data_IF_535394263196
#
_entry.id   IF_535394263196
#
_cell.length_a   1.000
_cell.length_b   1.000
_cell.length_c   1.000
_cell.angle_alpha   90.00
_cell.angle_beta   90.00
_cell.angle_gamma   90.00
#
_symmetry.space_group_name_H-M   'P 1'
#
loop_
_entity.id
_entity.type
_entity.pdbx_description
1 polymer ?
#
# COMPACT_ATOMS: atom_id res chain seq x y z
N UNK A 1 -44.90 50.99 -7.42
CA UNK A 1 -43.78 50.33 -7.37
C UNK A 1 -43.82 48.81 -7.81
N UNK A 2 -43.50 48.59 -8.33
CA UNK A 2 -43.74 47.06 -9.13
C UNK A 2 -42.52 47.23 -10.58
N UNK A 3 -41.69 46.01 -10.10
CA UNK A 3 -40.63 45.50 -11.09
C UNK A 3 -39.16 45.93 -10.86
N UNK A 4 -39.13 45.81 -9.85
CA UNK A 4 -37.40 45.62 -8.91
C UNK A 4 -36.89 44.37 -8.71
N UNK A 5 -37.36 43.37 -9.44
CA UNK A 5 -37.00 41.98 -8.40
C UNK A 5 -37.05 40.69 -9.88
N UNK A 6 -37.53 41.00 -10.80
CA UNK A 6 -37.19 40.08 -12.14
C UNK A 6 -35.66 39.94 -12.83
N UNK A 7 -34.97 41.06 -12.26
CA UNK A 7 -33.34 40.81 -13.56
C UNK A 7 -32.64 39.57 -12.65
N UNK A 8 -32.72 39.53 -11.62
CA UNK A 8 -31.84 38.46 -11.02
C UNK A 8 -32.57 37.02 -11.12
N UNK A 9 -33.41 36.84 -11.49
CA UNK A 9 -34.06 35.55 -12.11
C UNK A 9 -33.81 34.96 -13.52
N UNK A 10 -33.51 35.65 -14.30
CA UNK A 10 -32.91 35.68 -15.89
C UNK A 10 -31.42 35.47 -15.84
N UNK A 11 -30.38 35.79 -15.16
CA UNK A 11 -29.43 35.56 -14.72
C UNK A 11 -29.07 34.10 -14.52
N UNK A 12 -29.91 33.41 -13.50
CA UNK A 12 -29.84 32.54 -13.37
C UNK A 12 -29.84 31.19 -14.28
N UNK A 13 -30.90 31.60 -15.45
CA UNK A 13 -31.09 30.29 -16.22
C UNK A 13 -29.85 30.58 -17.80
N UNK A 14 -29.56 31.64 -17.73
CA UNK A 14 -27.91 31.64 -18.99
C UNK A 14 -26.98 31.12 -18.58
N UNK A 15 -26.43 30.73 -17.28
CA UNK A 15 -25.56 30.45 -17.06
C UNK A 15 -25.31 28.65 -17.13
N UNK A 16 -26.51 28.35 -16.73
CA UNK A 16 -26.89 26.71 -17.04
C UNK A 16 -26.55 26.45 -18.60
N UNK A 17 -26.61 27.24 -19.87
CA UNK A 17 -26.31 27.42 -21.17
C UNK A 17 -25.10 26.70 -21.49
N UNK A 18 -24.04 27.52 -20.76
CA UNK A 18 -22.90 27.72 -21.24
C UNK A 18 -21.67 26.67 -20.62
N UNK A 19 -22.29 25.50 -19.93
CA UNK A 19 -21.07 24.11 -19.59
C UNK A 19 -21.17 23.42 -20.76
N UNK A 20 -22.37 23.62 -21.84
CA UNK A 20 -21.96 22.17 -22.68
C UNK A 20 -20.68 23.19 -23.69
N UNK A 21 -19.71 21.96 -24.14
CA UNK A 21 -18.76 21.72 -24.21
C UNK A 21 -17.10 21.89 -23.79
N UNK A 22 -17.09 21.01 -22.00
CA UNK A 22 -16.03 21.02 -22.32
C UNK A 22 -15.61 19.40 -22.72
N UNK A 23 -14.98 19.73 -24.33
CA UNK A 23 -14.38 19.04 -24.94
C UNK A 23 -13.08 18.99 -24.38
N UNK A 24 -12.74 18.00 -23.60
CA UNK A 24 -11.19 17.15 -23.47
C UNK A 24 -11.25 15.93 -23.46
N UNK A 25 -10.84 15.21 -24.16
CA UNK A 25 -10.99 14.01 -24.44
C UNK A 25 -9.95 13.45 -23.29
N UNK A 26 -9.44 13.25 -21.48
CA UNK A 26 -9.06 12.81 -21.05
C UNK A 26 -9.41 11.73 -20.34
N UNK A 27 -9.09 10.28 -21.62
CA UNK A 27 -8.93 9.02 -21.36
C UNK A 27 -7.77 8.51 -20.22
N UNK A 28 -8.24 8.87 -18.95
CA UNK A 28 -7.57 8.56 -17.86
C UNK A 28 -7.86 6.96 -18.24
N UNK A 29 -6.31 6.19 -18.57
CA UNK A 29 -6.21 4.89 -17.98
C UNK A 29 -4.80 4.79 -17.04
N UNK A 30 -5.18 5.45 -15.15
CA UNK A 30 -4.80 4.86 -14.42
C UNK A 30 -4.53 3.60 -14.19
N UNK A 31 -3.74 2.92 -15.15
CA UNK A 31 -3.05 1.49 -14.71
C UNK A 31 -2.46 1.73 -13.52
N UNK A 32 -2.86 1.77 -12.27
CA UNK A 32 -2.52 1.80 -10.89
C UNK A 32 -2.60 -0.15 -11.25
N UNK A 33 -0.91 -0.60 -12.30
CA UNK A 33 -0.91 -1.97 -12.27
C UNK A 33 0.36 -2.12 -10.84
N UNK A 34 -0.36 -3.01 -9.98
CA UNK A 34 0.40 -3.54 -8.73
C UNK A 34 0.50 -2.69 -7.33
N UNK A 35 -0.95 -2.29 -6.95
CA UNK A 35 -0.93 -2.76 -5.41
C UNK A 35 -0.82 -4.49 -5.21
N UNK A 36 0.45 -4.90 -4.87
CA UNK A 36 0.47 -6.57 -4.65
C UNK A 36 -0.11 -6.67 -3.67
N UNK A 37 -2.05 -6.34 -3.41
CA UNK A 37 -2.28 -7.20 -2.60
C UNK A 37 -1.50 -8.97 -2.88
N UNK A 38 -1.25 -9.71 -1.79
CA UNK A 38 -1.21 -10.69 -1.43
C UNK A 38 -2.19 -11.16 -1.82
N UNK A 39 -2.27 -11.45 -3.45
CA UNK A 39 -3.31 -12.56 -3.78
C UNK A 39 -2.64 -13.88 -2.91
N UNK A 40 -4.32 -14.55 -2.43
CA UNK A 40 -4.42 -15.44 -2.27
C UNK A 40 -4.39 -16.60 -3.03
N UNK A 41 -2.91 -16.91 -3.88
CA UNK A 41 -2.33 -17.80 -4.32
C UNK A 41 -2.45 -18.78 -3.64
N UNK A 42 -3.51 -19.71 -4.01
CA UNK A 42 -3.49 -21.23 -3.63
C UNK A 42 -1.92 -22.14 -3.19
N UNK A 43 -1.92 -22.15 -2.09
CA UNK A 43 -0.44 -22.65 -1.43
C UNK A 43 -0.66 -23.93 -2.06
N UNK A 44 -0.88 -24.54 -3.08
CA UNK A 44 -0.20 -25.74 -3.68
C UNK A 44 0.37 -26.02 -2.51
N UNK A 45 1.33 -27.26 -2.14
CA UNK A 45 2.10 -27.77 -1.18
C UNK A 45 3.46 -28.06 -1.78
N UNK A 46 3.36 -27.86 -3.27
CA UNK A 46 4.65 -27.85 -3.95
C UNK A 46 5.32 -26.41 -4.28
N UNK A 47 4.58 -25.76 -3.59
CA UNK A 47 5.35 -24.48 -3.94
C UNK A 47 4.95 -23.43 -2.62
N UNK A 48 5.18 -24.09 -1.35
CA UNK A 48 4.96 -23.87 -0.48
C UNK A 48 6.41 -23.03 0.47
N UNK A 49 6.74 -21.95 0.91
CA UNK A 49 7.85 -21.68 1.26
C UNK A 49 8.39 -22.04 2.78
N UNK A 50 9.54 -22.05 2.95
CA UNK A 50 10.07 -22.49 4.02
C UNK A 50 11.45 -22.00 4.25
N UNK A 51 11.27 -21.50 5.65
CA UNK A 51 12.29 -20.59 6.87
C UNK A 51 12.86 -21.58 7.30
N UNK A 52 14.16 -21.25 7.44
CA UNK A 52 15.21 -22.12 8.04
C UNK A 52 16.15 -21.15 8.65
N UNK A 53 16.28 -20.80 9.91
CA UNK A 53 17.21 -19.90 11.22
C UNK A 53 18.63 -20.88 10.68
N UNK A 54 19.69 -20.61 10.74
CA UNK A 54 20.91 -21.08 11.08
C UNK A 54 21.10 -21.25 12.54
N UNK A 55 21.06 -20.16 13.88
CA UNK A 55 20.10 -20.40 15.18
C UNK A 55 18.74 -19.42 15.50
N UNK A 56 18.19 -19.91 16.84
CA UNK A 56 16.93 -19.63 17.18
C UNK A 56 17.33 -18.68 18.57
N UNK A 57 18.54 -19.13 19.02
CA UNK A 57 18.81 -18.28 20.14
C UNK A 57 20.53 -18.05 20.04
N UNK A 58 20.77 -17.03 20.90
CA UNK A 58 22.11 -16.37 21.03
C UNK A 58 21.96 -15.63 22.36
N UNK A 59 22.88 -16.13 23.61
CA UNK A 59 23.37 -15.49 23.97
C UNK A 59 25.04 -15.09 24.45
N UNK A 60 24.11 -13.44 24.70
CA UNK A 60 25.27 -12.41 25.07
C UNK A 60 26.44 -12.88 26.27
N UNK A 61 25.90 -13.82 26.99
CA UNK A 61 26.91 -14.32 28.44
C UNK A 61 27.26 -13.06 29.04
N UNK A 62 28.51 -13.18 29.46
CA UNK A 62 28.99 -12.13 30.55
C UNK A 62 29.30 -10.64 29.60
N UNK A 63 28.62 -9.69 29.83
CA UNK A 63 28.72 -8.78 28.68
C UNK A 63 29.52 -7.67 29.75
N UNK A 64 30.16 -6.55 29.03
CA UNK A 64 30.74 -5.32 30.18
C UNK A 64 29.34 -4.34 29.42
N UNK A 65 29.58 -3.55 30.42
CA UNK A 65 28.89 -2.42 30.67
C UNK A 65 28.91 -0.98 30.25
N UNK A 66 27.53 -0.58 29.30
CA UNK A 66 28.21 0.81 28.70
C UNK A 66 28.79 0.54 27.35
N UNK A 67 28.77 -1.11 26.78
CA UNK A 67 28.87 -0.93 25.23
C UNK A 67 27.69 -1.56 24.47
N UNK A 68 27.76 -1.24 23.35
CA UNK A 68 26.29 -1.65 22.89
C UNK A 68 27.14 -2.94 22.38
N UNK A 69 25.94 -3.86 22.51
CA UNK A 69 25.99 -5.44 21.23
C UNK A 69 25.49 -5.61 20.20
N UNK A 70 25.96 -6.42 19.29
CA UNK A 70 24.63 -6.35 18.12
C UNK A 70 25.08 -8.36 17.48
N UNK A 71 24.29 -8.81 17.11
CA UNK A 71 23.83 -10.31 17.00
C UNK A 71 23.12 -9.99 15.56
N UNK A 72 23.36 -10.65 14.71
CA UNK A 72 22.72 -10.98 13.42
C UNK A 72 22.13 -12.30 13.06
N UNK A 73 21.02 -12.81 13.50
CA UNK A 73 20.35 -13.89 12.95
C UNK A 73 20.37 -14.16 11.42
N UNK A 74 20.55 -14.77 10.93
CA UNK A 74 20.71 -15.71 9.04
C UNK A 74 19.87 -16.83 9.17
N UNK A 75 18.93 -16.40 8.08
CA UNK A 75 18.02 -17.74 7.66
C UNK A 75 17.70 -17.04 6.21
N UNK A 76 17.48 -18.26 5.66
CA UNK A 76 17.32 -18.65 4.43
C UNK A 76 15.82 -19.51 4.14
N UNK A 77 15.19 -19.07 3.10
CA UNK A 77 13.86 -19.57 2.24
C UNK A 77 14.54 -21.05 1.42
N UNK A 78 14.26 -21.98 1.91
CA UNK A 78 14.59 -23.25 1.41
C UNK A 78 13.37 -23.99 0.77
N UNK A 79 12.54 -23.04 0.77
CA UNK A 79 11.44 -23.16 -0.22
C UNK A 79 10.99 -23.08 -1.62
N UNK A 80 10.16 -23.62 -2.02
CA UNK A 80 10.35 -22.87 -3.39
C UNK A 80 8.89 -21.92 -3.56
N UNK A 81 8.65 -21.34 -2.50
CA UNK A 81 7.12 -20.06 -2.85
C UNK A 81 8.40 -18.93 -1.99
N UNK A 82 7.67 -17.92 -2.45
CA UNK A 82 7.91 -16.97 -1.74
C UNK A 82 7.59 -16.38 -0.63
N UNK A 83 8.28 -16.24 0.81
CA UNK A 83 8.79 -16.10 2.10
C UNK A 83 8.35 -14.84 2.35
N UNK A 84 7.18 -14.33 2.63
CA UNK A 84 6.94 -12.91 3.24
C UNK A 84 6.39 -13.04 4.88
N UNK A 85 7.30 -12.16 5.23
CA UNK A 85 8.02 -12.06 6.76
C UNK A 85 7.01 -10.23 6.83
N UNK A 86 6.18 -10.79 8.02
CA UNK A 86 5.50 -9.64 8.15
C UNK A 86 5.12 -9.85 9.67
N UNK A 87 4.55 -8.47 10.54
CA UNK A 87 4.53 -8.73 11.82
C UNK A 87 5.84 -9.07 12.85
N UNK A 88 6.83 -8.94 12.76
CA UNK A 88 8.00 -8.86 13.26
C UNK A 88 7.84 -8.11 14.49
N UNK A 89 8.35 -8.51 16.12
CA UNK A 89 8.33 -8.15 17.17
C UNK A 89 9.64 -7.94 18.09
N UNK A 90 10.40 -6.67 18.65
CA UNK A 90 11.41 -7.47 19.49
C UNK A 90 10.44 -8.31 20.61
N UNK A 91 11.12 -9.10 21.15
CA UNK A 91 11.07 -9.61 22.04
C UNK A 91 11.40 -9.05 23.61
#
# INVERSE_FOLDING_TARGET
>A
MKYLVPLFRKLSLAVVFCFGLNLSIGLAAEQATGVGTPSEASISPKNSPKIQFEEFYFDFGKVSQHKPLEHVFVFKNIGTGVLLIQNVKAG
#
